data_IF_751699601566
#
_entry.id   IF_751699601566
#
_cell.length_a   1.000
_cell.length_b   1.000
_cell.length_c   1.000
_cell.angle_alpha   90.00
_cell.angle_beta   90.00
_cell.angle_gamma   90.00
#
_symmetry.space_group_name_H-M   'P 1'
#
loop_
_entity.id
_entity.type
_entity.pdbx_description
1 polymer ?
#
# COMPACT_ATOMS: atom_id res chain seq x y z
N UNK A 1 1.76 13.91 -9.80
CA UNK A 1 1.77 12.57 -10.27
C UNK A 1 0.99 11.62 -9.19
N UNK A 2 -0.02 11.46 -9.79
CA UNK A 2 -1.08 10.86 -8.84
C UNK A 2 -0.48 10.09 -8.30
N UNK A 3 0.91 8.81 -8.84
CA UNK A 3 1.38 7.75 -7.99
C UNK A 3 1.67 8.20 -6.64
N UNK A 4 2.77 9.55 -6.88
CA UNK A 4 3.24 10.40 -5.56
C UNK A 4 2.06 10.36 -4.54
N UNK A 5 0.88 10.97 -4.33
CA UNK A 5 -0.10 11.13 -3.83
C UNK A 5 -0.26 9.81 -3.29
N UNK A 6 -0.25 8.46 -4.13
CA UNK A 6 -0.87 7.37 -3.57
C UNK A 6 0.61 6.67 -2.98
N UNK A 7 1.25 6.96 -2.79
CA UNK A 7 2.70 6.42 -2.33
C UNK A 7 2.41 6.75 -1.09
N UNK A 8 2.31 8.33 -0.94
CA UNK A 8 2.46 8.88 0.56
C UNK A 8 1.29 8.39 1.46
N UNK A 9 -0.22 7.74 0.73
CA UNK A 9 -0.88 7.25 1.93
C UNK A 9 -0.23 5.94 2.54
N UNK A 10 0.51 5.04 1.54
CA UNK A 10 1.36 4.29 1.69
C UNK A 10 1.90 4.19 2.59
N UNK A 11 2.49 5.48 3.07
CA UNK A 11 3.75 5.86 4.18
C UNK A 11 2.53 5.99 5.34
N UNK A 12 1.84 7.07 5.29
CA UNK A 12 0.82 7.57 6.35
C UNK A 12 -0.10 6.37 6.93
N UNK A 13 0.25 5.28 6.31
CA UNK A 13 -0.99 3.56 6.65
C UNK A 13 0.32 3.20 7.44
N UNK A 14 1.66 2.81 7.04
CA UNK A 14 2.88 2.17 7.30
C UNK A 14 2.96 3.23 9.22
N UNK A 15 3.21 4.59 9.17
CA UNK A 15 3.31 5.47 10.13
C UNK A 15 1.95 5.11 11.32
N UNK A 16 1.21 5.37 10.41
CA UNK A 16 0.02 4.90 11.35
C UNK A 16 0.03 3.58 12.15
N UNK A 17 0.24 2.48 11.59
CA UNK A 17 0.11 1.09 12.10
C UNK A 17 1.94 0.92 13.30
N UNK A 18 2.89 2.10 12.79
CA UNK A 18 3.86 2.06 13.29
C UNK A 18 3.65 2.44 15.02
N UNK A 19 2.66 3.71 14.83
CA UNK A 19 2.36 4.59 15.95
C UNK A 19 1.44 3.94 16.89
N UNK A 20 0.13 3.09 16.39
CA UNK A 20 -0.58 2.28 17.29
C UNK A 20 0.44 1.22 17.94
N UNK A 21 1.06 0.42 17.13
CA UNK A 21 1.71 -1.02 17.52
C UNK A 21 2.79 -0.20 18.51
N UNK A 22 3.44 0.45 18.97
CA UNK A 22 4.63 1.58 19.59
C UNK A 22 3.68 1.72 21.00
N UNK A 23 2.62 2.56 20.79
CA UNK A 23 1.92 2.98 21.73
C UNK A 23 1.46 1.75 22.87
N UNK A 24 0.58 0.91 22.10
CA UNK A 24 0.13 -0.15 22.62
C UNK A 24 0.83 -1.12 23.32
N UNK A 25 2.12 -1.21 22.54
CA UNK A 25 3.06 -2.47 23.05
C UNK A 25 4.51 -2.34 22.93
N UNK A 26 5.41 -2.49 22.55
CA UNK A 26 7.02 -1.99 22.33
C UNK A 26 7.01 -1.14 21.19
N UNK A 27 8.50 -0.64 21.11
CA UNK A 27 8.71 0.02 19.87
C UNK A 27 9.08 -0.89 18.95
N UNK A 28 9.78 -2.12 19.14
CA UNK A 28 10.35 -3.44 18.72
C UNK A 28 8.96 -3.57 17.53
N UNK A 29 7.73 -3.28 18.05
CA UNK A 29 6.29 -3.66 17.48
C UNK A 29 6.00 -2.78 16.47
N UNK A 30 6.38 -1.74 16.88
CA UNK A 30 6.07 -0.58 15.40
C UNK A 30 6.67 -0.81 14.86
N UNK A 31 8.43 -0.86 14.53
CA UNK A 31 8.93 -1.74 13.65
C UNK A 31 8.73 -2.87 12.96
N UNK A 32 8.16 -3.95 13.55
CA UNK A 32 7.86 -5.23 13.07
C UNK A 32 6.25 -4.86 12.17
N UNK A 33 6.01 -3.76 12.49
CA UNK A 33 4.29 -3.24 11.62
C UNK A 33 4.84 -3.19 10.47
N UNK A 34 5.95 -2.10 10.07
CA UNK A 34 6.42 -1.48 9.06
C UNK A 34 7.12 -2.29 8.34
N UNK A 35 7.36 -3.46 8.79
CA UNK A 35 8.54 -4.56 8.22
C UNK A 35 6.68 -4.86 7.49
N UNK A 36 5.66 -5.57 8.45
CA UNK A 36 5.38 -6.76 7.69
C UNK A 36 4.08 -5.93 6.80
N UNK A 37 3.65 -4.43 7.33
CA UNK A 37 3.44 -3.99 5.56
C UNK A 37 3.74 -3.59 4.44
N UNK A 38 5.63 -3.69 4.75
CA UNK A 38 6.31 -2.90 3.73
C UNK A 38 6.49 -4.44 2.90
N UNK A 39 6.27 -5.62 3.42
CA UNK A 39 6.55 -6.96 2.51
C UNK A 39 5.32 -6.95 2.33
N UNK A 40 4.16 -6.96 2.86
CA UNK A 40 3.04 -7.32 2.23
C UNK A 40 2.77 -6.11 0.92
N UNK A 41 2.95 -4.77 0.54
CA UNK A 41 3.17 -3.95 -0.10
C UNK A 41 3.71 -4.62 -1.17
N UNK A 42 5.47 -5.07 -0.81
CA UNK A 42 6.20 -5.20 -2.20
C UNK A 42 5.79 -6.95 -2.60
N UNK A 43 4.75 -7.61 -1.70
CA UNK A 43 3.75 -8.98 -2.53
C UNK A 43 3.04 -8.67 -3.30
N UNK A 44 2.24 -7.89 -2.97
CA UNK A 44 1.04 -7.46 -3.87
C UNK A 44 1.47 -6.51 -4.80
N UNK A 45 2.11 -5.37 -4.63
CA UNK A 45 2.83 -4.66 -5.93
C UNK A 45 3.53 -5.53 -6.95
N UNK A 46 4.01 -6.57 -7.04
CA UNK A 46 5.03 -7.41 -7.90
C UNK A 46 3.64 -8.41 -8.69
N UNK A 47 2.66 -8.60 -7.95
CA UNK A 47 1.20 -8.86 -8.63
C UNK A 47 0.86 -8.06 -8.97
N UNK A 48 0.48 -7.07 -8.92
CA UNK A 48 -0.46 -5.43 -9.48
C UNK A 48 0.36 -5.21 -10.68
N UNK A 49 1.44 -5.03 -10.31
CA UNK A 49 2.61 -4.32 -11.92
C UNK A 49 2.15 -5.23 -12.91
N UNK A 50 2.60 -6.64 -13.19
CA UNK A 50 2.27 -7.14 -14.49
C UNK A 50 0.39 -7.18 -15.20
N UNK A 51 -0.48 -7.45 -13.62
CA UNK A 51 -1.70 -7.32 -14.08
C UNK A 51 -2.11 -5.94 -14.81
N UNK A 52 -1.68 -4.78 -14.20
CA UNK A 52 -1.91 -3.27 -14.87
C UNK A 52 -1.12 -3.40 -15.76
N UNK A 53 -0.55 -3.58 -16.56
CA UNK A 53 0.67 -4.24 -17.55
C UNK A 53 -0.34 -4.92 -18.58
N UNK A 54 -1.18 -5.62 -18.49
CA UNK A 54 -2.25 -6.76 -19.23
C UNK A 54 -3.61 -5.81 -19.46
N UNK A 55 -3.88 -4.97 -18.06
CA UNK A 55 -5.20 -4.74 -17.98
C UNK A 55 -5.58 -3.68 -18.67
N UNK A 56 -4.55 -2.47 -18.84
CA UNK A 56 -4.36 -1.14 -19.16
C UNK A 56 -4.06 -0.28 -20.62
N UNK A 57 -4.97 -0.42 -21.29
CA UNK A 57 -4.93 -0.43 -22.49
C UNK A 57 -4.05 1.43 -22.56
N UNK A 58 -3.44 0.98 -23.93
CA UNK A 58 -2.21 2.10 -24.26
C UNK A 58 -3.55 3.59 -24.35
N UNK A 59 -4.35 3.27 -24.52
CA UNK A 59 -5.81 4.56 -24.67
C UNK A 59 -5.62 5.75 -23.51
N UNK A 60 -5.27 5.14 -22.12
CA UNK A 60 -5.51 5.26 -20.95
C UNK A 60 -4.32 5.65 -20.35
N UNK A 61 -3.23 5.99 -21.28
CA UNK A 61 -2.13 6.69 -20.90
C UNK A 61 -2.09 7.93 -21.38
N UNK A 62 -1.96 8.61 -19.98
CA UNK A 62 -1.87 10.41 -19.43
C UNK A 62 -0.74 11.04 -19.41
N UNK A 63 -0.61 12.54 -18.99
CA UNK A 63 0.49 12.79 -18.23
C UNK A 63 0.36 12.50 -16.77
N UNK A 64 -0.91 12.60 -16.54
CA UNK A 64 -0.80 12.35 -14.72
C UNK A 64 -1.43 10.72 -14.57
N UNK A 65 -1.87 9.64 -15.85
CA UNK A 65 -2.00 8.41 -15.63
C UNK A 65 -1.16 7.76 -16.40
N UNK A 66 -0.75 6.59 -15.44
CA UNK A 66 0.41 5.85 -16.20
C UNK A 66 0.28 4.28 -15.80
N UNK A 67 0.73 2.83 -16.50
CA UNK A 67 0.26 2.08 -15.87
C UNK A 67 0.73 1.49 -14.82
N UNK A 68 1.92 2.52 -13.96
CA UNK A 68 2.02 2.18 -12.96
C UNK A 68 0.84 3.21 -11.55
N UNK A 69 0.62 4.19 -11.98
CA UNK A 69 -0.57 4.55 -11.74
C UNK A 69 -1.94 3.60 -11.29
N UNK A 70 -1.95 2.45 -12.22
CA UNK A 70 -2.89 1.71 -12.46
C UNK A 70 -2.48 0.80 -11.35
N UNK A 71 -1.49 0.46 -11.36
CA UNK A 71 -0.72 -0.80 -10.53
C UNK A 71 -1.10 -0.45 -9.06
N UNK A 72 -0.82 1.02 -8.70
CA UNK A 72 -1.13 1.32 -7.58
C UNK A 72 -2.15 1.31 -7.13
N UNK A 73 -3.83 1.74 -7.98
CA UNK A 73 -5.02 1.42 -7.88
C UNK A 73 -5.21 0.64 -7.89
N UNK A 74 -4.64 -0.71 -8.11
CA UNK A 74 -5.38 -2.15 -8.01
C UNK A 74 -4.69 -2.60 -6.47
N UNK A 75 -3.32 -2.24 -6.59
CA UNK A 75 -2.66 -2.40 -5.21
C UNK A 75 -3.76 -2.29 -3.65
N UNK A 76 -4.05 -0.43 -4.05
CA UNK A 76 -4.95 -0.52 -2.99
C UNK A 76 -5.68 -0.96 -2.31
N UNK A 77 -6.75 -2.14 -2.93
CA UNK A 77 -7.75 -2.49 -2.34
C UNK A 77 -7.35 -3.70 -1.76
N UNK A 78 -6.98 -4.66 -2.33
CA UNK A 78 -6.52 -5.57 -0.82
C UNK A 78 -5.18 -5.01 -0.41
N UNK A 79 -4.25 -4.25 0.14
CA UNK A 79 -3.80 -3.54 0.80
C UNK A 79 -5.00 -2.77 1.80
N UNK A 80 -5.58 -2.07 1.51
CA UNK A 80 -6.75 -1.18 2.33
C UNK A 80 -7.19 -2.45 3.27
N UNK A 81 -7.69 -3.63 2.75
CA UNK A 81 -8.32 -4.76 3.05
C UNK A 81 -7.37 -5.16 4.09
N UNK A 82 -6.30 -5.48 3.84
CA UNK A 82 -4.99 -6.02 4.79
C UNK A 82 -5.23 -4.87 6.06
N UNK A 83 -4.83 -3.84 6.11
CA UNK A 83 -4.97 -2.82 6.83
C UNK A 83 -5.55 -2.66 7.56
N UNK A 84 -6.93 -2.85 7.27
CA UNK A 84 -8.24 -2.59 7.96
C UNK A 84 -8.33 -3.80 9.17
N UNK A 85 -8.37 -5.38 8.64
CA UNK A 85 -8.13 -6.70 9.36
C UNK A 85 -6.72 -6.65 10.35
N UNK A 86 -5.85 -6.20 9.89
CA UNK A 86 -4.45 -6.53 11.01
C UNK A 86 -4.53 -5.21 11.88
N UNK A 87 -4.85 -3.93 11.21
CA UNK A 87 -4.69 -2.40 11.68
C UNK A 87 -5.21 -2.21 12.48
N UNK A 88 -6.81 -1.83 12.19
CA UNK A 88 -8.06 -1.09 12.63
C UNK A 88 -8.95 -2.28 13.07
N UNK A 89 -9.22 -3.10 12.93
CA UNK A 89 -10.04 -3.94 13.31
C UNK A 89 -9.57 -4.97 14.79
N UNK A 90 -8.35 -4.17 15.20
CA UNK A 90 -7.53 -5.19 15.98
C UNK A 90 -7.79 -4.78 17.17
N UNK A 91 -8.79 -4.71 18.18
CA UNK A 91 -9.50 -4.26 19.06
C UNK A 91 -9.26 -5.35 20.45
#
# INVERSE_FOLDING_TARGET
MIDLLIYHLHILAALYAFTKNWQKRRLRDGFLSILVIALAFIIIWSLTSPIASLLMPSSWESMYFTKDTFSLILLFFPEAFFFYIFFLKDK
#
